data_IF_902709862122
#
_entry.id   IF_902709862122
#
_cell.length_a   1.000
_cell.length_b   1.000
_cell.length_c   1.000
_cell.angle_alpha   90.00
_cell.angle_beta   90.00
_cell.angle_gamma   90.00
#
_symmetry.space_group_name_H-M   'P 1'
#
loop_
_entity.id
_entity.type
_entity.pdbx_description
1 polymer ?
#
# COMPACT_ATOMS: atom_id res chain seq x y z
N UNK A 1 -2.27 17.45 11.91
CA UNK A 1 -3.08 17.67 10.69
C UNK A 1 -3.79 16.38 9.81
N UNK A 2 -4.85 16.95 9.72
CA UNK A 2 -5.87 15.70 9.07
C UNK A 2 -5.84 15.61 7.29
N UNK A 3 -5.15 14.63 7.02
CA UNK A 3 -5.32 14.68 5.50
C UNK A 3 -6.69 13.94 4.85
N UNK A 4 -7.37 15.31 4.22
CA UNK A 4 -8.68 14.44 4.11
C UNK A 4 -9.22 15.21 2.68
N UNK A 5 -8.38 16.25 1.91
CA UNK A 5 -8.57 16.46 1.09
C UNK A 5 -8.13 16.56 -0.78
N UNK A 6 -6.78 16.29 -0.73
CA UNK A 6 -6.09 15.44 -1.39
C UNK A 6 -4.64 15.89 -0.92
N UNK A 7 -3.58 15.58 -1.41
CA UNK A 7 -2.11 15.75 -0.97
C UNK A 7 -1.15 16.10 -2.20
N UNK A 8 -0.97 16.81 -2.84
CA UNK A 8 0.10 17.00 -4.08
C UNK A 8 1.21 17.36 -3.49
N UNK A 9 1.36 18.11 -2.10
CA UNK A 9 2.94 18.16 -1.56
C UNK A 9 3.64 16.81 -0.60
N UNK A 10 3.25 15.86 -0.26
CA UNK A 10 3.58 15.16 0.42
C UNK A 10 2.60 14.20 1.53
N UNK A 11 2.80 13.01 1.21
CA UNK A 11 2.65 12.22 2.38
C UNK A 11 2.80 11.06 3.67
N UNK A 12 2.34 11.06 4.51
CA UNK A 12 3.00 10.95 5.84
C UNK A 12 3.54 9.42 5.76
N UNK A 13 4.89 9.05 6.51
CA UNK A 13 5.14 7.98 6.48
C UNK A 13 5.06 7.04 7.16
N UNK A 14 3.88 5.79 7.20
CA UNK A 14 3.90 5.11 8.04
C UNK A 14 4.78 3.47 7.76
N UNK A 15 4.76 2.81 9.42
CA UNK A 15 5.66 1.75 9.45
C UNK A 15 4.68 0.42 10.04
N UNK A 16 3.74 0.93 10.89
CA UNK A 16 3.08 0.24 11.62
C UNK A 16 1.80 0.20 11.52
N UNK A 17 0.68 -1.06 11.68
CA UNK A 17 -0.52 -1.23 11.39
C UNK A 17 -1.14 -0.17 12.77
N UNK A 18 -0.55 0.06 13.75
CA UNK A 18 -1.60 0.95 15.16
C UNK A 18 -1.50 2.66 14.38
N UNK A 19 -0.43 2.76 13.22
CA UNK A 19 -0.43 4.44 12.31
C UNK A 19 -1.85 4.10 11.29
N UNK A 20 -1.36 3.00 10.47
CA UNK A 20 -2.27 2.79 9.39
C UNK A 20 -4.19 2.39 9.45
N UNK A 21 -3.95 1.80 10.30
CA UNK A 21 -5.42 1.46 10.46
C UNK A 21 -6.00 3.13 11.11
N UNK A 22 -6.09 3.89 12.02
CA UNK A 22 -6.03 5.19 12.71
C UNK A 22 -6.11 6.19 11.35
N UNK A 23 -5.27 6.16 10.35
CA UNK A 23 -5.13 6.74 9.76
C UNK A 23 -6.04 6.68 8.18
N UNK A 24 -6.23 5.69 8.26
CA UNK A 24 -7.50 4.87 6.89
C UNK A 24 -8.77 5.46 7.92
N UNK A 25 -8.78 5.55 8.60
CA UNK A 25 -10.22 5.31 8.94
C UNK A 25 -10.81 6.79 9.62
N UNK A 26 -9.89 7.58 10.65
CA UNK A 26 -9.77 8.78 11.07
C UNK A 26 -9.74 10.17 10.03
N UNK A 27 -8.25 9.60 9.50
CA UNK A 27 -7.43 10.64 8.88
C UNK A 27 -6.37 11.05 10.15
N UNK A 28 -6.15 9.97 10.88
CA UNK A 28 -5.34 10.81 12.58
C UNK A 28 -3.86 10.06 11.72
N UNK A 29 -2.98 11.23 11.86
CA UNK A 29 -1.56 10.90 11.59
C UNK A 29 -1.24 10.90 13.18
N UNK A 30 -0.17 9.74 13.56
CA UNK A 30 0.39 10.14 14.83
C UNK A 30 1.93 11.59 14.55
N UNK A 31 1.87 11.55 15.96
CA UNK A 31 2.93 12.53 16.00
C UNK A 31 3.83 12.35 15.70
N UNK A 32 5.12 13.35 15.39
CA UNK A 32 6.25 13.03 14.38
C UNK A 32 6.67 12.28 13.66
N UNK A 33 5.31 12.09 12.58
CA UNK A 33 5.72 10.93 11.67
C UNK A 33 6.24 12.02 10.55
N UNK A 34 7.55 11.12 9.31
CA UNK A 34 8.02 12.20 8.74
C UNK A 34 7.08 12.32 7.27
N UNK A 35 7.22 13.29 6.58
CA UNK A 35 6.44 13.51 5.33
C UNK A 35 7.55 13.11 4.41
N UNK A 36 6.53 12.64 3.03
CA UNK A 36 7.63 12.29 1.79
C UNK A 36 6.70 12.77 0.74
N UNK A 37 7.40 13.55 -0.20
CA UNK A 37 6.41 14.43 -0.76
C UNK A 37 6.11 13.57 -2.25
N UNK A 38 4.87 13.52 -3.09
CA UNK A 38 4.08 12.90 -4.00
C UNK A 38 5.43 13.11 -5.31
N UNK A 39 5.41 12.01 -5.59
CA UNK A 39 6.36 12.14 -6.75
C UNK A 39 5.68 12.76 -8.33
N UNK A 40 6.58 13.51 -8.83
CA UNK A 40 5.60 14.31 -9.99
C UNK A 40 4.99 13.98 -11.29
N UNK A 41 3.38 13.89 -11.16
CA UNK A 41 2.79 13.36 -12.67
C UNK A 41 1.49 12.39 -11.23
N UNK A 42 2.03 12.16 -10.09
CA UNK A 42 1.12 11.06 -9.22
C UNK A 42 0.00 12.24 -8.34
N UNK A 43 -0.96 11.78 -8.39
CA UNK A 43 -2.64 12.56 -7.44
C UNK A 43 -3.02 11.57 -6.56
N UNK A 44 -2.42 11.75 -5.60
CA UNK A 44 -2.93 11.07 -4.14
C UNK A 44 -4.45 11.96 -3.71
N UNK A 45 -5.54 11.21 -4.32
CA UNK A 45 -6.82 11.67 -3.60
C UNK A 45 -7.08 10.90 -2.32
N UNK A 46 -7.79 11.50 -1.21
CA UNK A 46 -8.08 10.93 0.20
C UNK A 46 -6.74 10.09 0.44
N UNK A 47 -6.68 10.29 1.37
CA UNK A 47 -5.45 9.70 2.55
C UNK A 47 -4.62 8.45 1.64
N UNK A 48 -3.38 8.89 0.80
CA UNK A 48 -2.33 8.30 0.63
C UNK A 48 -1.20 8.37 1.56
N UNK A 49 -0.11 7.57 1.50
CA UNK A 49 0.60 7.36 2.45
C UNK A 49 1.90 6.70 1.74
N UNK A 50 3.05 7.19 2.38
CA UNK A 50 4.31 6.23 1.92
C UNK A 50 4.24 5.18 3.03
N UNK A 51 4.30 3.45 2.36
CA UNK A 51 4.74 2.60 3.52
C UNK A 51 6.18 2.42 3.93
N UNK A 52 6.19 2.13 4.65
CA UNK A 52 7.61 1.30 5.29
C UNK A 52 7.45 0.02 5.47
N UNK A 53 7.65 -0.93 4.67
CA UNK A 53 7.09 -2.18 5.29
C UNK A 53 8.50 -3.05 6.43
N UNK A 54 8.11 -3.74 7.45
CA UNK A 54 8.90 -4.10 8.39
C UNK A 54 9.73 -5.40 7.88
N UNK A 55 9.73 -6.12 6.62
CA UNK A 55 10.33 -7.09 5.90
C UNK A 55 10.58 -6.40 4.59
N UNK A 56 11.74 -6.63 4.06
CA UNK A 56 12.22 -6.57 2.67
C UNK A 56 11.17 -6.62 1.40
N UNK A 57 10.60 -5.79 0.80
CA UNK A 57 9.20 -6.53 -0.37
C UNK A 57 10.02 -6.34 -1.86
N UNK A 58 11.31 -5.48 -2.19
CA UNK A 58 11.77 -5.35 -3.31
C UNK A 58 13.45 -5.01 -3.21
N UNK A 59 14.40 -5.79 -4.20
CA UNK A 59 15.64 -5.42 -3.87
C UNK A 59 16.70 -4.34 -4.10
N UNK A 60 15.81 -2.79 -4.32
CA UNK A 60 16.00 -1.64 -3.96
C UNK A 60 15.32 -1.22 -2.96
N UNK A 61 13.85 -0.54 -3.53
CA UNK A 61 12.77 0.26 -2.91
C UNK A 61 13.07 -0.52 -1.44
N UNK A 62 12.90 0.73 -0.56
CA UNK A 62 12.02 0.86 0.94
C UNK A 62 11.02 0.92 1.18
N UNK A 63 10.70 2.13 0.47
CA UNK A 63 9.08 2.73 0.91
C UNK A 63 8.50 2.70 -0.74
N UNK A 64 7.37 2.37 -0.47
CA UNK A 64 6.17 2.48 -0.87
C UNK A 64 4.75 3.35 -1.37
N UNK A 65 4.50 4.37 -1.80
CA UNK A 65 3.73 5.26 -1.50
C UNK A 65 2.59 4.03 -2.58
N UNK A 66 1.36 4.29 -1.14
CA UNK A 66 0.05 3.53 -0.89
C UNK A 66 -0.87 4.85 -1.46
N UNK A 67 -1.64 4.42 -2.75
CA UNK A 67 -3.22 5.01 -2.62
C UNK A 67 -3.88 4.36 -2.32
N UNK A 68 -4.82 4.96 -1.57
CA UNK A 68 -5.68 3.74 -0.24
C UNK A 68 -7.63 4.14 -1.08
N UNK A 69 -7.19 5.75 -1.73
CA UNK A 69 -8.60 5.93 -2.46
C UNK A 69 -9.26 4.87 -3.86
N UNK A 70 -9.87 3.73 -3.69
CA UNK A 70 -9.75 2.77 -4.56
C UNK A 70 -10.94 3.29 -5.82
N UNK A 71 -11.78 4.59 -5.36
CA UNK A 71 -12.89 5.24 -6.14
C UNK A 71 -12.36 6.40 -6.89
N UNK A 72 -11.24 7.14 -6.35
CA UNK A 72 -10.45 8.49 -6.84
C UNK A 72 -9.36 8.34 -7.62
N UNK A 73 -9.06 7.08 -7.21
CA UNK A 73 -7.34 6.51 -8.11
C UNK A 73 -7.39 6.93 -9.15
N UNK A 74 -6.36 7.40 -10.40
CA UNK A 74 -6.41 8.14 -11.20
C UNK A 74 -6.34 7.14 -12.42
N UNK A 75 -7.27 7.33 -13.03
CA UNK A 75 -7.28 5.94 -14.13
C UNK A 75 -6.04 6.01 -14.92
N UNK A 76 -5.49 5.19 -14.44
CA UNK A 76 -3.85 4.57 -15.46
C UNK A 76 -4.48 4.20 -16.66
N UNK A 77 -4.13 4.97 -17.53
CA UNK A 77 -4.49 4.74 -19.00
C UNK A 77 -4.00 3.37 -19.59
N UNK A 78 -3.27 2.84 -18.41
CA UNK A 78 -2.57 1.51 -18.65
C UNK A 78 -2.99 0.43 -17.79
N UNK A 79 -3.77 0.67 -17.18
CA UNK A 79 -4.23 -0.15 -15.81
C UNK A 79 -4.02 -1.91 -16.58
N UNK A 80 -4.60 -2.10 -17.83
CA UNK A 80 -4.62 -3.33 -18.25
C UNK A 80 -3.68 -3.97 -18.41
N UNK A 81 -2.12 -3.07 -18.84
CA UNK A 81 -1.15 -3.70 -19.12
C UNK A 81 -0.19 -3.02 -18.40
N UNK A 82 -0.53 -2.90 -17.21
CA UNK A 82 0.89 -3.06 -15.96
C UNK A 82 0.51 -3.53 -14.70
N UNK A 83 1.54 -4.40 -14.46
CA UNK A 83 1.27 -5.32 -13.02
C UNK A 83 0.84 -4.40 -12.19
N UNK A 84 -0.55 -4.62 -11.23
CA UNK A 84 -0.78 -4.24 -10.42
C UNK A 84 0.09 -4.54 -9.11
N UNK A 85 0.22 -3.52 -8.14
CA UNK A 85 0.69 -4.12 -6.86
C UNK A 85 -0.27 -3.47 -5.69
N UNK A 86 -0.85 -4.55 -5.27
CA UNK A 86 -1.88 -4.09 -4.00
C UNK A 86 -0.74 -4.13 -2.53
N UNK A 87 -1.62 -2.99 -1.68
CA UNK A 87 -0.94 -3.36 0.17
C UNK A 87 -2.01 -3.82 0.74
N UNK A 88 -1.68 -4.65 1.36
CA UNK A 88 -2.99 -5.73 2.07
C UNK A 88 -2.82 -5.39 3.66
N UNK A 89 -3.83 -5.85 4.46
CA UNK A 89 -3.67 -5.38 6.20
C UNK A 89 -3.79 -6.83 7.10
N UNK A 90 -2.31 -7.09 7.26
CA UNK A 90 -2.58 -8.66 8.35
C UNK A 90 -2.66 -7.78 9.41
N UNK A 91 -3.79 -7.57 9.98
CA UNK A 91 -4.12 -7.41 11.78
C UNK A 91 -3.75 -8.55 12.92
N UNK A 92 -3.84 -9.52 12.45
CA UNK A 92 -3.12 -10.94 13.29
C UNK A 92 -1.42 -10.90 13.24
N UNK A 93 -1.15 -10.43 11.86
CA UNK A 93 0.08 -10.29 12.20
C UNK A 93 1.25 -8.95 12.30
N UNK A 94 -0.10 -8.20 12.48
CA UNK A 94 0.25 -6.73 13.07
C UNK A 94 1.08 -6.07 11.57
N UNK A 95 1.03 -6.32 10.38
CA UNK A 95 1.91 -5.72 9.37
C UNK A 95 1.13 -5.65 7.96
N UNK A 96 1.53 -5.16 7.15
CA UNK A 96 1.18 -4.76 5.84
C UNK A 96 1.97 -5.49 4.63
N UNK A 97 1.34 -6.39 3.44
CA UNK A 97 1.63 -7.05 3.13
C UNK A 97 1.63 -6.22 1.08
N UNK A 98 2.88 -6.09 0.84
CA UNK A 98 2.76 -5.86 -0.24
C UNK A 98 2.96 -6.97 -1.54
N UNK A 99 2.36 -6.79 -2.74
CA UNK A 99 2.24 -8.13 -3.46
C UNK A 99 1.26 -7.60 -4.95
N UNK A 100 1.75 -8.91 -5.79
CA UNK A 100 0.53 -9.33 -6.37
C UNK A 100 -0.30 -9.86 -6.56
N UNK A 101 -1.73 -9.62 -6.90
CA UNK A 101 -2.98 -10.80 -6.87
C UNK A 101 -3.34 -12.04 -7.82
N UNK A 102 -2.84 -12.59 -7.38
CA UNK A 102 -3.55 -13.80 -8.64
C UNK A 102 -4.62 -14.64 -8.39
N UNK A 103 -5.18 -14.60 -9.03
CA UNK A 103 -6.81 -15.84 -8.96
C UNK A 103 -6.08 -17.10 -8.85
N UNK A 104 -6.35 -17.80 -8.29
CA UNK A 104 -6.05 -19.35 -8.25
C UNK A 104 -7.64 -20.19 -8.35
N UNK A 105 -7.89 -20.82 -9.69
CA UNK A 105 -9.20 -21.29 -9.71
C UNK A 105 -10.22 -20.74 -9.49
N UNK A 106 -11.56 -20.76 -8.73
CA UNK A 106 -13.17 -20.04 -9.21
C UNK A 106 -13.05 -18.78 -7.99
N UNK A 107 -12.24 -19.51 -6.84
CA UNK A 107 -12.47 -18.82 -5.46
C UNK A 107 -11.59 -17.87 -4.60
N UNK A 108 -10.02 -18.53 -4.64
CA UNK A 108 -9.25 -18.47 -4.04
C UNK A 108 -8.23 -17.18 -4.77
N UNK A 109 -8.13 -16.09 -3.85
CA UNK A 109 -7.01 -14.89 -4.54
C UNK A 109 -5.92 -15.09 -3.68
N UNK A 110 -4.55 -15.07 -3.95
CA UNK A 110 -3.64 -15.29 -3.60
C UNK A 110 -2.64 -14.19 -3.41
N UNK A 111 -1.67 -13.40 -2.75
CA UNK A 111 -1.13 -12.52 -2.49
C UNK A 111 0.77 -12.69 -2.62
N UNK A 112 0.79 -12.79 -3.67
CA UNK A 112 2.20 -13.64 -3.95
C UNK A 112 3.04 -12.19 -3.77
N UNK A 113 4.57 -12.23 -3.04
CA UNK A 113 4.94 -11.36 -2.93
C UNK A 113 6.27 -10.99 -4.01
N UNK A 114 6.56 -10.00 -4.27
CA UNK A 114 7.22 -8.72 -5.16
C UNK A 114 8.79 -9.59 -5.57
N UNK A 115 9.16 -10.48 -4.52
CA UNK A 115 10.75 -10.79 -4.30
C UNK A 115 10.57 -12.53 -4.48
N UNK A 116 10.42 -12.94 -5.37
CA UNK A 116 10.17 -14.71 -5.31
C UNK A 116 10.98 -15.32 -4.57
N UNK A 117 12.45 -15.13 -4.03
CA UNK A 117 13.31 -15.87 -3.78
C UNK A 117 14.20 -15.41 -2.23
N UNK A 118 13.28 -14.60 -1.67
CA UNK A 118 13.68 -13.33 -0.30
C UNK A 118 12.79 -14.39 0.96
N UNK A 119 11.40 -15.18 0.64
CA UNK A 119 10.81 -15.23 1.84
C UNK A 119 9.93 -16.77 1.28
N UNK A 120 10.29 -17.79 2.36
CA UNK A 120 9.02 -18.89 1.14
C UNK A 120 7.94 -18.27 0.72
N UNK A 121 7.19 -19.03 -0.39
CA UNK A 121 6.38 -18.63 -0.90
C UNK A 121 4.87 -18.58 0.19
N UNK A 122 4.89 -17.10 0.33
CA UNK A 122 4.06 -16.14 1.50
C UNK A 122 2.43 -16.64 0.40
N UNK A 123 2.07 -17.39 -0.38
CA UNK A 123 0.69 -17.55 -0.59
C UNK A 123 -0.50 -17.06 0.76
N UNK A 124 -0.22 -15.92 0.42
CA UNK A 124 -1.46 -15.21 2.03
C UNK A 124 -2.75 -15.09 0.98
N UNK A 125 -3.48 -16.19 1.70
CA UNK A 125 -4.55 -16.26 1.27
C UNK A 125 -5.40 -14.64 1.78
N UNK A 126 -6.60 -14.06 0.82
CA UNK A 126 -6.56 -12.48 1.29
C UNK A 126 -7.82 -12.60 2.00
N UNK A 127 -8.63 -13.49 2.27
CA UNK A 127 -9.81 -14.20 3.00
C UNK A 127 -9.14 -13.32 4.62
N UNK A 128 -8.26 -13.51 4.88
CA UNK A 128 -8.00 -12.61 6.17
C UNK A 128 -7.16 -11.48 6.43
N UNK A 129 -7.08 -10.90 4.86
CA UNK A 129 -6.32 -9.71 5.04
C UNK A 129 -7.53 -8.09 4.23
N UNK A 130 -7.32 -7.49 5.37
CA UNK A 130 -7.63 -5.95 4.61
C UNK A 130 -7.39 -5.02 3.68
N UNK A 131 -7.87 -4.86 2.19
CA UNK A 131 -7.50 -4.08 1.34
C UNK A 131 -7.07 -2.91 1.84
N UNK A 132 -5.98 -2.12 1.40
CA UNK A 132 -5.44 -0.74 2.04
C UNK A 132 -5.50 0.26 0.66
N UNK A 133 -5.01 -0.67 -0.73
CA UNK A 133 -4.63 0.33 -1.62
C UNK A 133 -3.68 -0.75 -2.42
N UNK A 134 -3.20 0.70 -3.47
CA UNK A 134 -2.49 -0.01 -4.55
C UNK A 134 -0.97 1.08 -3.92
N UNK A 135 0.16 0.59 -4.98
CA UNK A 135 1.41 1.54 -4.70
C UNK A 135 1.31 1.93 -5.91
N UNK A 136 1.76 3.34 -6.38
CA UNK A 136 1.69 3.78 -7.28
C UNK A 136 2.92 4.47 -7.47
N UNK A 137 4.28 4.44 -6.27
CA UNK A 137 5.60 4.66 -6.78
C UNK A 137 6.19 3.95 -5.43
N UNK A 138 7.46 3.72 -5.51
CA UNK A 138 8.33 3.37 -4.49
C UNK A 138 9.63 3.59 -5.00
N UNK A 139 10.90 3.99 -3.97
CA UNK A 139 11.83 4.30 -3.41
C UNK A 139 12.83 3.75 -2.73
#
# INVERSE_FOLDING_TARGET
MRNRERTYSGCPVLTMTTQIAPYLDEGAVPGNVEYLEVPPGKVIRKRGFWLKPGYRVHHTAVLFLISADVYAMNTDDFYERRDQIHCYLSHRASTAYIGRVERVGESQRLLHPLLPDLHEPLDVQLDGLAYVGRVISAI
#
